data_IF_299688312693
#
_entry.id   IF_299688312693
#
_cell.length_a   1.000
_cell.length_b   1.000
_cell.length_c   1.000
_cell.angle_alpha   90.00
_cell.angle_beta   90.00
_cell.angle_gamma   90.00
#
_symmetry.space_group_name_H-M   'P 1'
#
loop_
_entity.id
_entity.type
_entity.pdbx_description
1 polymer ?
#
# COMPACT_ATOMS: atom_id res chain seq x y z
N UNK A 1 -18.18 -8.79 -2.72
CA UNK A 1 -16.47 -8.22 -1.96
C UNK A 1 -16.22 -6.86 -2.90
N UNK A 2 -16.12 -6.12 -2.25
CA UNK A 2 -15.81 -4.26 -2.22
C UNK A 2 -14.83 -4.66 -2.47
N UNK A 3 -13.95 -3.58 -3.21
CA UNK A 3 -12.70 -2.96 -3.58
C UNK A 3 -13.08 -1.64 -3.33
N UNK A 4 -11.75 -0.55 -3.18
CA UNK A 4 -11.24 0.64 -3.34
C UNK A 4 -9.96 0.74 -4.10
N UNK A 5 -9.82 1.79 -4.76
CA UNK A 5 -8.62 2.37 -5.71
C UNK A 5 -7.63 3.29 -4.80
N UNK A 6 -6.60 2.13 -4.40
CA UNK A 6 -5.77 2.97 -3.44
C UNK A 6 -4.37 2.96 -3.93
N UNK A 7 -3.93 4.50 -3.81
CA UNK A 7 -2.36 4.74 -4.59
C UNK A 7 -1.71 3.85 -3.05
N UNK A 8 -0.42 3.97 -4.22
CA UNK A 8 0.93 3.49 -3.58
C UNK A 8 1.99 4.18 -3.66
N UNK A 9 2.99 5.04 -2.57
CA UNK A 9 3.81 5.96 -2.16
C UNK A 9 4.97 5.43 -1.41
N UNK A 10 5.95 6.10 -2.10
CA UNK A 10 7.85 5.58 -2.69
C UNK A 10 7.11 3.94 -2.16
N UNK A 11 8.52 3.36 -2.96
CA UNK A 11 9.56 2.07 -2.74
C UNK A 11 8.90 1.83 -4.32
N UNK A 12 8.91 0.59 -4.56
CA UNK A 12 8.94 -0.49 -5.85
C UNK A 12 7.21 -0.24 -6.74
N UNK A 13 6.16 0.20 -5.72
CA UNK A 13 4.98 0.76 -5.89
C UNK A 13 4.48 1.82 -5.96
N UNK A 14 5.46 2.59 -6.06
CA UNK A 14 5.46 4.31 -5.98
C UNK A 14 4.30 4.97 -7.22
N UNK A 15 3.73 6.12 -6.77
CA UNK A 15 2.30 6.14 -7.90
C UNK A 15 1.58 5.02 -8.87
N UNK A 16 1.39 4.07 -8.34
CA UNK A 16 0.43 3.24 -8.50
C UNK A 16 -0.53 3.01 -7.76
N UNK A 17 -1.77 3.07 -8.56
CA UNK A 17 -3.32 2.86 -8.04
C UNK A 17 -3.69 1.38 -7.85
N UNK A 18 -3.67 0.38 -6.89
CA UNK A 18 -4.41 -0.86 -7.22
C UNK A 18 -6.01 -1.13 -6.03
N UNK A 19 -6.63 -1.92 -7.10
CA UNK A 19 -8.25 -2.18 -6.47
C UNK A 19 -7.85 -3.20 -5.41
N UNK A 20 -7.93 -2.42 -4.23
CA UNK A 20 -8.02 -3.31 -2.89
C UNK A 20 -9.13 -3.29 -1.88
N UNK A 21 -9.11 -4.86 -1.41
CA UNK A 21 -10.30 -5.96 -1.10
C UNK A 21 -10.31 -4.73 0.10
N UNK A 22 -11.70 -4.52 0.33
CA UNK A 22 -12.20 -3.88 1.91
C UNK A 22 -12.29 -5.09 2.62
N UNK A 23 -12.13 -4.53 3.64
CA UNK A 23 -12.43 -5.49 5.24
C UNK A 23 -13.79 -5.26 5.65
N UNK A 24 -14.29 -6.09 6.73
CA UNK A 24 -15.74 -5.83 6.68
C UNK A 24 -16.39 -4.67 7.16
N UNK A 25 -15.33 -3.82 7.82
CA UNK A 25 -15.33 -2.30 7.80
C UNK A 25 -15.39 -1.39 6.87
N UNK A 26 -15.31 -1.85 5.69
CA UNK A 26 -14.83 -0.87 4.57
C UNK A 26 -13.54 -0.29 4.90
N UNK A 27 -12.65 -0.59 5.02
CA UNK A 27 -11.33 -0.13 5.49
C UNK A 27 -10.35 -1.03 4.92
N UNK A 28 -9.78 -0.12 4.12
CA UNK A 28 -8.11 -1.23 3.59
C UNK A 28 -7.56 -1.90 4.58
N UNK A 29 -6.70 -2.92 4.28
CA UNK A 29 -6.55 -3.58 5.80
C UNK A 29 -5.09 -2.47 6.33
N UNK A 30 -4.89 -2.99 6.97
CA UNK A 30 -3.55 -1.99 8.10
C UNK A 30 -2.08 -2.11 7.40
N UNK A 31 -2.09 -3.03 6.88
CA UNK A 31 -0.56 -3.24 6.03
C UNK A 31 -0.84 -4.41 5.12
N UNK A 32 -0.30 -3.93 3.80
CA UNK A 32 -0.46 -4.81 2.54
C UNK A 32 0.94 -5.07 2.50
N UNK A 33 1.38 -6.31 2.03
CA UNK A 33 2.95 -7.35 2.43
C UNK A 33 2.95 -7.88 1.03
N UNK A 34 3.96 -7.39 0.25
CA UNK A 34 4.21 -7.97 -1.39
C UNK A 34 5.83 -9.13 -1.22
N UNK A 35 5.53 -9.88 -1.57
CA UNK A 35 6.66 -10.64 -1.34
C UNK A 35 7.46 -11.04 -2.93
N UNK A 36 8.64 -10.38 -2.57
CA UNK A 36 9.03 -10.48 -4.19
C UNK A 36 10.19 -11.74 -3.94
N UNK A 37 10.77 -12.26 -5.08
CA UNK A 37 11.58 -13.53 -4.77
C UNK A 37 12.85 -13.21 -5.74
N UNK A 38 14.12 -13.69 -5.33
CA UNK A 38 14.88 -13.42 -5.52
C UNK A 38 15.44 -13.54 -7.40
N UNK A 39 15.80 -12.25 -7.61
CA UNK A 39 15.91 -12.08 -9.02
C UNK A 39 17.84 -11.94 -9.05
N UNK A 40 18.54 -12.23 -10.00
CA UNK A 40 19.88 -12.05 -9.78
C UNK A 40 20.57 -11.93 -8.69
N UNK A 41 21.43 -10.62 -8.77
CA UNK A 41 21.97 -10.79 -7.14
C UNK A 41 20.97 -9.85 -6.19
N UNK A 42 20.09 -9.46 -6.46
CA UNK A 42 18.63 -8.88 -5.60
C UNK A 42 18.34 -10.27 -4.93
N UNK A 43 18.46 -10.05 -3.40
CA UNK A 43 17.69 -11.27 -2.42
C UNK A 43 16.13 -11.13 -2.33
N UNK A 44 15.84 -12.34 -1.99
CA UNK A 44 14.05 -12.30 -1.55
C UNK A 44 14.17 -11.25 -0.59
N UNK A 45 13.12 -10.17 -1.05
CA UNK A 45 12.31 -9.51 -0.08
C UNK A 45 10.96 -9.74 0.17
N UNK A 46 10.49 -9.24 1.23
CA UNK A 46 9.31 -8.90 1.69
C UNK A 46 8.92 -7.06 1.45
N UNK A 47 8.16 -6.77 0.55
CA UNK A 47 7.66 -4.81 0.51
C UNK A 47 6.41 -4.83 1.47
N UNK A 48 6.90 -4.18 2.49
CA UNK A 48 5.69 -3.70 3.31
C UNK A 48 5.09 -2.45 3.13
N UNK A 49 3.73 -2.22 3.00
CA UNK A 49 3.13 -0.99 3.21
C UNK A 49 2.20 -0.60 4.50
N UNK A 50 1.87 0.43 4.62
CA UNK A 50 1.25 0.64 5.90
C UNK A 50 -0.02 1.93 5.57
N UNK A 51 -1.42 1.62 5.79
CA UNK A 51 -1.99 2.47 5.03
C UNK A 51 -1.88 4.12 5.90
N UNK A 52 -1.77 4.80 5.19
CA UNK A 52 -2.00 6.56 6.17
C UNK A 52 -3.25 7.03 5.60
N UNK A 53 -3.64 8.08 5.91
CA UNK A 53 -4.04 9.45 5.57
C UNK A 53 -3.79 10.23 4.84
N UNK A 54 -4.20 10.21 3.73
CA UNK A 54 -4.36 11.57 2.98
C UNK A 54 -5.17 12.76 2.94
N UNK A 55 -5.09 14.04 3.14
CA UNK A 55 -6.26 14.72 3.29
C UNK A 55 -5.41 16.18 2.08
N UNK A 56 -6.77 16.15 1.11
CA UNK A 56 -7.11 17.20 0.43
C UNK A 56 -7.11 18.57 1.22
N UNK A 57 -6.83 19.53 -0.01
CA UNK A 57 -6.58 20.88 0.53
C UNK A 57 -8.52 21.48 0.99
N UNK A 58 -9.37 20.68 0.42
CA UNK A 58 -10.68 20.58 0.98
C UNK A 58 -11.09 19.87 2.65
N UNK A 59 -9.90 19.24 2.87
CA UNK A 59 -10.01 18.52 4.23
C UNK A 59 -11.01 16.97 4.30
N UNK A 60 -11.18 16.73 2.61
CA UNK A 60 -11.36 14.88 2.93
C UNK A 60 -9.77 14.61 2.69
N UNK A 61 -10.63 13.20 3.34
CA UNK A 61 -9.49 12.18 3.66
C UNK A 61 -9.86 10.79 2.59
N UNK A 62 -8.94 10.43 2.29
CA UNK A 62 -8.64 9.22 1.34
C UNK A 62 -7.40 8.37 1.82
N UNK A 63 -7.92 7.10 1.72
CA UNK A 63 -6.54 6.07 1.99
C UNK A 63 -5.48 5.61 1.15
N UNK A 64 -4.50 5.80 1.67
CA UNK A 64 -3.29 5.35 0.31
C UNK A 64 -2.47 4.50 1.38
N UNK A 65 -1.31 4.13 0.42
CA UNK A 65 -0.42 2.67 1.01
C UNK A 65 1.10 3.84 1.11
N UNK A 66 1.66 4.00 2.58
CA UNK A 66 2.91 4.43 2.01
C UNK A 66 4.05 2.74 2.66
N UNK A 67 5.08 3.30 1.75
CA UNK A 67 6.43 2.48 1.57
C UNK A 67 7.43 2.14 3.29
N UNK A 68 6.90 1.33 3.65
CA UNK A 68 7.67 1.22 5.07
C UNK A 68 8.98 0.47 4.64
N UNK A 69 9.95 1.38 4.37
CA UNK A 69 12.07 1.21 4.12
C UNK A 69 11.95 0.33 5.51
N UNK A 70 11.52 0.65 6.52
CA UNK A 70 12.34 0.30 7.82
C UNK A 70 11.47 -1.29 8.44
N UNK A 71 10.35 -1.65 7.58
CA UNK A 71 10.07 -2.65 8.00
C UNK A 71 10.12 -3.83 6.22
N UNK A 72 10.38 -3.44 5.56
CA UNK A 72 11.25 -4.22 4.01
C UNK A 72 12.68 -4.91 4.51
#
# INVERSE_FOLDING_TARGET
>A
MKSADTEFVGGPLDGKVLPILLGLFHNVPKVYRVPVPAHGDVPAATLVYRRAREYDAKGHSRWRYEYDQAAS
#
